data_IF_382910942705
#
_entry.id   IF_382910942705
#
_cell.length_a   1.000
_cell.length_b   1.000
_cell.length_c   1.000
_cell.angle_alpha   90.00
_cell.angle_beta   90.00
_cell.angle_gamma   90.00
#
_symmetry.space_group_name_H-M   'P 1'
#
loop_
_entity.id
_entity.type
_entity.pdbx_description
1 polymer ?
#
# COMPACT_ATOMS: atom_id res chain seq x y z
N UNK A 1 41.16 -76.63 -27.75
CA UNK A 1 40.18 -76.77 -26.69
C UNK A 1 40.75 -75.45 -25.16
N UNK A 2 40.47 -74.52 -25.71
CA UNK A 2 40.40 -72.87 -24.80
C UNK A 2 40.06 -71.89 -25.38
N UNK A 3 39.42 -71.92 -26.79
CA UNK A 3 39.02 -70.55 -27.03
C UNK A 3 38.24 -69.50 -26.48
N UNK A 4 37.35 -69.95 -25.95
CA UNK A 4 36.56 -68.86 -25.09
C UNK A 4 37.65 -68.39 -23.40
N UNK A 5 38.93 -68.59 -23.44
CA UNK A 5 39.97 -67.65 -22.25
C UNK A 5 40.70 -67.04 -23.18
N UNK A 6 40.49 -66.46 -25.10
CA UNK A 6 41.38 -65.65 -26.06
C UNK A 6 40.11 -64.84 -26.56
N UNK A 7 38.41 -65.03 -25.70
CA UNK A 7 37.38 -64.09 -26.05
C UNK A 7 37.36 -63.31 -25.25
N UNK A 8 37.08 -61.78 -25.34
CA UNK A 8 36.76 -60.89 -24.76
C UNK A 8 35.39 -60.96 -23.76
N UNK A 9 35.54 -60.97 -22.52
CA UNK A 9 34.69 -60.99 -21.48
C UNK A 9 34.08 -59.35 -21.29
N UNK A 10 32.70 -59.45 -21.39
CA UNK A 10 31.49 -58.15 -20.66
C UNK A 10 31.94 -58.40 -19.02
N UNK A 11 32.33 -56.67 -19.01
CA UNK A 11 32.68 -55.83 -17.83
C UNK A 11 31.54 -56.19 -16.65
N UNK A 12 31.68 -55.55 -15.40
CA UNK A 12 30.35 -56.24 -14.81
C UNK A 12 29.83 -54.26 -14.87
N UNK A 13 30.25 -53.54 -15.29
CA UNK A 13 29.95 -51.95 -16.03
C UNK A 13 29.04 -52.31 -17.53
N UNK A 14 29.34 -53.33 -18.42
CA UNK A 14 28.50 -53.19 -19.56
C UNK A 14 27.41 -54.55 -19.50
N UNK A 15 27.82 -55.31 -18.18
CA UNK A 15 26.65 -56.43 -18.27
C UNK A 15 25.35 -55.23 -17.36
N UNK A 16 25.85 -54.96 -16.35
CA UNK A 16 24.52 -54.13 -15.45
C UNK A 16 24.59 -52.98 -16.31
N UNK A 17 25.05 -52.17 -17.09
CA UNK A 17 24.26 -51.30 -17.78
C UNK A 17 23.40 -52.16 -18.95
N UNK A 18 23.69 -53.40 -19.41
CA UNK A 18 22.44 -54.04 -20.60
C UNK A 18 21.11 -54.20 -19.64
N UNK A 19 21.47 -54.03 -18.30
CA UNK A 19 20.94 -54.69 -17.45
C UNK A 19 19.83 -53.71 -17.26
N UNK A 20 20.31 -52.64 -17.00
CA UNK A 20 19.94 -51.15 -16.51
C UNK A 20 18.82 -50.37 -18.19
N UNK A 21 18.96 -50.49 -18.99
CA UNK A 21 19.14 -50.47 -20.32
C UNK A 21 17.98 -51.42 -20.92
N UNK A 22 17.38 -52.58 -20.10
CA UNK A 22 16.57 -53.39 -20.64
C UNK A 22 16.79 -54.21 -21.80
N UNK A 23 17.83 -54.72 -22.01
CA UNK A 23 18.73 -55.38 -23.23
C UNK A 23 18.46 -56.96 -22.61
N UNK A 24 18.66 -56.75 -21.36
CA UNK A 24 18.76 -58.72 -20.88
C UNK A 24 17.54 -58.40 -19.29
N UNK A 25 17.56 -59.39 -19.04
CA UNK A 25 16.89 -59.39 -17.46
C UNK A 25 17.66 -59.86 -16.56
N UNK A 26 16.80 -59.90 -15.70
CA UNK A 26 17.54 -60.32 -14.33
C UNK A 26 18.34 -61.53 -13.92
N UNK A 27 17.60 -62.91 -14.56
CA UNK A 27 18.47 -63.96 -14.62
C UNK A 27 19.64 -63.81 -15.39
N UNK A 28 19.84 -63.46 -16.82
CA UNK A 28 21.07 -63.25 -17.56
C UNK A 28 21.83 -62.63 -16.65
N UNK A 29 21.60 -61.14 -16.44
CA UNK A 29 22.17 -59.97 -15.32
C UNK A 29 22.77 -61.17 -14.34
N UNK A 30 22.02 -61.91 -13.69
CA UNK A 30 23.22 -62.27 -12.38
C UNK A 30 23.53 -63.59 -12.51
N UNK A 31 23.36 -64.58 -14.02
CA UNK A 31 24.07 -65.42 -14.38
C UNK A 31 25.62 -64.79 -15.10
N UNK A 32 25.46 -63.55 -16.09
CA UNK A 32 26.59 -63.04 -16.23
C UNK A 32 27.55 -62.41 -15.40
N UNK A 33 27.02 -61.76 -14.26
CA UNK A 33 27.59 -61.16 -12.64
C UNK A 33 29.04 -62.63 -12.81
N UNK A 34 27.90 -63.66 -12.23
CA UNK A 34 28.27 -65.44 -11.76
C UNK A 34 29.76 -65.24 -12.70
N UNK A 35 29.84 -65.20 -13.90
CA UNK A 35 30.58 -65.79 -15.03
C UNK A 35 31.59 -64.69 -14.92
N UNK A 36 31.94 -63.65 -14.50
CA UNK A 36 32.79 -62.44 -13.81
C UNK A 36 33.52 -63.28 -12.89
N UNK A 37 32.19 -63.34 -11.95
CA UNK A 37 33.43 -63.70 -10.32
C UNK A 37 32.76 -62.86 -9.36
N UNK A 38 31.63 -62.13 -9.38
CA UNK A 38 30.76 -62.11 -8.15
C UNK A 38 29.90 -63.34 -7.58
N UNK A 39 29.90 -63.26 -6.67
CA UNK A 39 28.80 -64.54 -6.06
C UNK A 39 28.13 -64.09 -6.50
N UNK A 40 26.52 -65.47 -6.30
CA UNK A 40 25.14 -65.33 -6.44
C UNK A 40 24.20 -64.05 -5.59
N UNK A 41 25.08 -64.39 -4.11
CA UNK A 41 24.47 -63.73 -3.07
C UNK A 41 24.77 -62.62 -3.42
N UNK A 42 25.54 -61.23 -3.94
CA UNK A 42 25.94 -60.39 -4.04
C UNK A 42 25.40 -59.33 -5.48
N UNK A 43 24.93 -60.38 -6.29
CA UNK A 43 24.30 -60.07 -7.85
C UNK A 43 23.27 -58.94 -7.45
N UNK A 44 22.60 -59.08 -7.17
CA UNK A 44 20.77 -57.88 -6.79
C UNK A 44 21.91 -56.73 -5.85
N UNK A 45 23.04 -56.85 -4.89
CA UNK A 45 23.54 -55.40 -4.81
C UNK A 45 24.27 -54.54 -5.37
N UNK A 46 24.88 -55.54 -6.94
CA UNK A 46 25.69 -54.84 -7.86
C UNK A 46 25.29 -54.36 -8.70
N UNK A 47 23.82 -55.09 -9.21
CA UNK A 47 22.73 -54.25 -9.95
C UNK A 47 22.00 -53.12 -8.99
N UNK A 48 21.77 -53.32 -8.28
CA UNK A 48 21.14 -52.33 -7.04
C UNK A 48 22.22 -50.86 -7.13
N UNK A 49 23.65 -51.27 -6.81
CA UNK A 49 24.46 -50.09 -7.04
C UNK A 49 24.86 -49.26 -8.61
N UNK A 50 24.36 -49.98 -9.54
CA UNK A 50 24.31 -49.58 -10.51
C UNK A 50 23.43 -48.47 -11.54
N UNK A 51 22.15 -49.11 -10.55
CA UNK A 51 21.25 -47.51 -11.02
C UNK A 51 21.50 -45.96 -10.53
N UNK A 52 20.94 -45.20 -10.58
CA UNK A 52 21.30 -43.58 -10.86
C UNK A 52 19.80 -43.50 -10.16
N UNK A 53 20.38 -42.60 -8.52
CA UNK A 53 19.36 -42.41 -7.87
C UNK A 53 19.02 -41.36 -8.22
N UNK A 54 17.85 -40.71 -7.45
CA UNK A 54 17.42 -39.09 -8.09
C UNK A 54 18.56 -38.43 -6.94
N UNK A 55 18.78 -37.59 -6.69
CA UNK A 55 19.45 -36.87 -5.76
C UNK A 55 18.65 -36.47 -4.53
N UNK A 56 18.92 -36.46 -3.59
CA UNK A 56 18.48 -36.35 -2.06
C UNK A 56 17.36 -34.86 -2.07
N UNK A 57 17.91 -34.27 -2.79
CA UNK A 57 16.59 -33.16 -2.81
C UNK A 57 15.44 -33.24 -3.44
N UNK A 58 15.97 -34.42 -4.65
CA UNK A 58 14.06 -34.40 -5.95
C UNK A 58 13.43 -35.88 -5.04
N UNK A 59 14.22 -36.93 -3.94
CA UNK A 59 13.47 -37.73 -3.45
C UNK A 59 12.89 -37.16 -2.33
N UNK A 60 13.57 -36.07 -1.61
CA UNK A 60 12.87 -35.43 -0.44
C UNK A 60 11.27 -34.73 -1.27
N UNK A 61 11.96 -34.33 -2.12
CA UNK A 61 10.44 -33.44 -2.46
C UNK A 61 9.43 -34.51 -3.31
N UNK A 62 9.84 -35.01 -3.95
CA UNK A 62 9.05 -36.32 -4.41
C UNK A 62 8.34 -36.88 -2.94
N UNK A 63 8.60 -37.24 -1.92
CA UNK A 63 8.13 -37.82 -0.35
C UNK A 63 7.43 -36.79 0.21
N UNK A 64 7.62 -35.62 -0.14
CA UNK A 64 6.89 -34.40 0.78
C UNK A 64 5.32 -34.49 -0.50
N UNK A 65 5.81 -34.22 -1.98
CA UNK A 65 4.42 -34.41 -2.50
C UNK A 65 3.38 -35.52 -2.70
N UNK A 66 4.11 -36.86 -2.21
CA UNK A 66 3.63 -37.83 -2.12
C UNK A 66 2.79 -38.08 -0.56
N UNK A 67 2.89 -36.81 0.33
CA UNK A 67 2.66 -37.05 1.69
C UNK A 67 3.38 -38.34 2.82
N UNK A 68 4.35 -38.70 2.40
CA UNK A 68 5.39 -39.82 3.05
C UNK A 68 5.71 -39.64 4.06
N UNK A 69 5.65 -40.64 4.79
CA UNK A 69 6.23 -40.44 6.47
C UNK A 69 7.57 -40.46 6.82
N UNK A 70 7.80 -39.45 8.23
CA UNK A 70 8.95 -38.49 8.38
C UNK A 70 9.94 -40.27 8.39
N UNK A 71 9.73 -41.32 8.76
CA UNK A 71 10.11 -42.50 8.79
C UNK A 71 10.97 -42.97 7.53
N UNK A 72 9.73 -42.78 6.68
CA UNK A 72 9.99 -43.14 5.22
C UNK A 72 10.84 -42.49 4.40
N UNK A 73 10.99 -40.40 4.79
CA UNK A 73 11.75 -39.55 4.50
C UNK A 73 13.00 -40.11 5.00
N UNK A 74 13.30 -40.27 5.94
CA UNK A 74 14.85 -40.23 6.96
C UNK A 74 15.21 -41.80 6.24
N UNK A 75 14.49 -42.38 5.56
CA UNK A 75 14.99 -43.84 4.83
C UNK A 75 15.37 -43.82 3.36
N UNK A 76 14.58 -42.96 2.92
CA UNK A 76 14.63 -42.56 1.39
C UNK A 76 16.19 -41.17 1.32
N UNK A 77 16.19 -41.04 2.50
CA UNK A 77 17.72 -39.77 2.70
C UNK A 77 18.47 -41.00 2.57
N UNK A 78 18.48 -41.96 2.67
CA UNK A 78 19.93 -42.88 2.98
C UNK A 78 20.10 -43.72 2.15
N UNK A 79 19.18 -43.99 0.99
CA UNK A 79 19.50 -44.31 -0.11
C UNK A 79 20.00 -42.85 -1.12
N UNK A 80 19.97 -42.23 -0.86
CA UNK A 80 20.84 -41.05 -1.46
C UNK A 80 21.51 -40.53 -1.20
N UNK A 81 22.60 -41.79 -0.23
CA UNK A 81 23.87 -41.22 0.36
C UNK A 81 24.29 -39.60 1.86
N UNK A 82 22.97 -39.63 2.33
CA UNK A 82 22.98 -38.70 3.00
C UNK A 82 23.03 -39.65 4.61
N UNK A 83 24.34 -39.11 4.83
CA UNK A 83 24.57 -40.38 6.30
C UNK A 83 23.68 -39.95 7.70
N UNK A 84 23.25 -41.01 8.27
CA UNK A 84 21.82 -41.11 9.33
C UNK A 84 22.10 -40.09 10.40
N UNK A 85 23.57 -39.24 10.60
CA UNK A 85 23.25 -38.53 11.44
C UNK A 85 23.17 -36.76 11.09
N UNK A 86 23.09 -36.87 9.67
CA UNK A 86 22.97 -35.63 9.00
C UNK A 86 21.29 -35.62 8.53
N UNK A 87 20.72 -36.63 8.17
CA UNK A 87 19.38 -36.50 7.68
C UNK A 87 18.66 -35.51 7.67
N UNK A 88 18.14 -35.75 9.09
CA UNK A 88 17.06 -34.04 10.19
C UNK A 88 18.00 -33.01 9.67
N UNK A 89 19.55 -32.73 9.82
CA UNK A 89 19.74 -31.80 9.29
C UNK A 89 19.63 -31.07 7.75
N UNK A 90 19.78 -32.11 7.10
CA UNK A 90 19.40 -31.85 5.05
C UNK A 90 17.59 -31.50 5.20
N UNK A 91 17.15 -32.22 5.57
CA UNK A 91 15.32 -31.87 5.66
C UNK A 91 15.47 -30.55 6.33
N UNK A 92 15.75 -30.00 7.43
CA UNK A 92 15.82 -29.05 8.02
C UNK A 92 16.36 -27.68 7.22
N UNK A 93 17.62 -28.05 6.29
CA UNK A 93 17.99 -27.08 5.26
C UNK A 93 17.14 -26.60 4.34
N UNK A 94 16.68 -27.66 3.79
CA UNK A 94 16.16 -27.82 2.34
C UNK A 94 14.70 -27.59 2.47
N UNK A 95 13.95 -27.78 3.51
CA UNK A 95 13.00 -27.28 4.06
C UNK A 95 12.60 -25.44 3.57
N UNK A 96 11.35 -25.15 2.98
CA UNK A 96 11.48 -23.56 2.64
C UNK A 96 11.37 -23.20 4.33
N UNK A 97 11.84 -21.91 4.34
CA UNK A 97 11.98 -20.92 5.27
C UNK A 97 10.75 -19.24 4.98
N UNK A 98 10.26 -18.76 6.12
CA UNK A 98 9.84 -17.92 5.65
C UNK A 98 10.42 -16.76 5.15
N UNK A 99 10.29 -15.55 4.30
CA UNK A 99 10.85 -15.03 4.03
C UNK A 99 11.62 -13.63 5.13
N UNK A 100 12.43 -13.01 4.61
CA UNK A 100 12.76 -12.18 5.90
C UNK A 100 11.89 -11.13 6.11
N UNK A 101 11.24 -10.44 5.16
CA UNK A 101 10.00 -9.82 5.15
C UNK A 101 8.88 -10.49 6.02
N UNK A 102 7.99 -11.76 5.80
CA UNK A 102 7.27 -12.33 6.62
C UNK A 102 7.97 -12.21 8.38
N UNK A 103 9.19 -12.74 8.20
CA UNK A 103 9.46 -12.98 9.84
C UNK A 103 9.09 -11.19 10.35
N UNK A 104 9.69 -10.24 10.02
CA UNK A 104 9.41 -8.79 10.32
C UNK A 104 7.74 -8.57 10.73
N UNK A 105 6.90 -9.00 9.74
CA UNK A 105 5.86 -8.57 10.10
C UNK A 105 5.40 -9.74 10.99
N UNK A 106 5.46 -10.93 11.06
CA UNK A 106 5.19 -11.51 12.28
C UNK A 106 5.56 -10.62 13.54
N UNK A 107 6.45 -10.51 13.77
CA UNK A 107 7.33 -9.96 14.75
C UNK A 107 6.92 -8.72 15.71
N UNK A 108 6.88 -8.39 14.71
CA UNK A 108 5.86 -7.15 14.50
C UNK A 108 4.28 -7.25 15.12
N UNK A 109 4.12 -8.15 15.23
CA UNK A 109 2.13 -8.53 15.21
C UNK A 109 2.15 -8.98 16.62
N UNK A 110 3.39 -9.84 16.91
CA UNK A 110 3.85 -10.02 18.48
C UNK A 110 4.21 -9.06 19.67
N UNK A 111 2.98 -7.97 19.79
CA UNK A 111 3.21 -6.85 20.88
C UNK A 111 4.47 -5.96 20.42
N UNK A 112 5.43 -5.87 19.34
CA UNK A 112 6.16 -4.92 18.42
C UNK A 112 7.39 -5.12 19.46
N UNK A 113 7.80 -6.09 19.61
CA UNK A 113 9.24 -6.55 20.57
C UNK A 113 10.40 -6.23 19.57
N UNK A 114 10.15 -6.89 18.04
CA UNK A 114 11.40 -7.73 17.25
C UNK A 114 12.47 -8.58 17.83
N UNK A 115 12.26 -8.74 19.72
CA UNK A 115 13.51 -9.59 20.26
C UNK A 115 13.98 -10.62 19.69
N UNK A 116 13.33 -11.63 18.99
CA UNK A 116 13.25 -12.62 18.32
C UNK A 116 13.82 -12.51 16.61
N UNK A 117 13.93 -11.39 16.42
CA UNK A 117 13.53 -11.05 14.55
C UNK A 117 15.65 -11.77 14.32
N UNK A 118 16.60 -11.30 15.05
CA UNK A 118 17.95 -11.45 14.47
C UNK A 118 17.77 -12.86 14.81
N UNK A 119 17.48 -13.56 15.43
CA UNK A 119 18.11 -14.89 15.86
C UNK A 119 17.06 -15.66 14.07
N UNK A 120 15.87 -14.99 14.30
CA UNK A 120 14.93 -15.75 13.12
C UNK A 120 15.47 -15.49 12.21
N UNK A 121 16.20 -14.34 11.49
CA UNK A 121 17.24 -13.83 9.97
C UNK A 121 18.15 -14.90 10.11
N UNK A 122 19.18 -14.80 11.53
CA UNK A 122 20.12 -15.99 11.46
C UNK A 122 19.98 -17.69 10.97
N UNK A 123 18.48 -18.18 11.37
CA UNK A 123 18.14 -19.24 10.87
C UNK A 123 18.05 -19.75 9.52
N UNK A 124 17.42 -18.71 8.76
CA UNK A 124 17.51 -18.62 7.20
C UNK A 124 18.25 -18.01 6.93
N UNK A 125 19.43 -17.79 7.54
CA UNK A 125 21.39 -17.74 6.42
C UNK A 125 21.13 -16.58 6.46
N UNK A 126 20.84 -15.16 6.48
CA UNK A 126 21.02 -14.00 6.87
C UNK A 126 22.12 -13.56 7.73
N UNK A 127 23.18 -13.18 7.24
CA UNK A 127 24.55 -12.41 7.71
C UNK A 127 24.28 -11.54 9.09
N UNK A 128 24.99 -11.66 10.10
CA UNK A 128 24.65 -10.83 11.39
C UNK A 128 24.34 -9.25 10.89
N UNK A 129 25.50 -8.95 10.22
CA UNK A 129 26.33 -7.34 9.73
C UNK A 129 24.79 -7.11 8.98
N UNK A 130 23.86 -7.98 8.50
CA UNK A 130 22.87 -7.39 8.01
C UNK A 130 21.73 -6.77 8.90
N UNK A 131 21.68 -7.78 10.00
CA UNK A 131 20.57 -7.78 10.67
C UNK A 131 20.31 -6.15 11.40
N UNK A 132 20.70 -4.96 11.84
CA UNK A 132 20.38 -3.33 11.98
C UNK A 132 19.46 -2.72 10.50
N UNK A 133 19.87 -3.74 9.25
CA UNK A 133 19.04 -3.11 8.42
C UNK A 133 17.56 -3.96 8.06
N UNK A 134 17.63 -4.96 8.96
CA UNK A 134 16.13 -5.49 8.62
C UNK A 134 15.06 -5.20 9.73
N UNK A 135 16.17 -4.77 11.05
CA UNK A 135 15.39 -4.41 12.25
C UNK A 135 15.20 -2.46 11.76
N UNK A 136 16.03 -1.73 11.11
CA UNK A 136 15.57 -0.48 10.82
C UNK A 136 14.43 -0.90 9.49
N UNK A 137 14.27 -1.62 8.83
CA UNK A 137 13.20 -1.63 7.40
C UNK A 137 12.09 -1.75 8.31
N UNK A 138 11.82 -2.46 9.48
CA UNK A 138 10.82 -3.07 10.43
C UNK A 138 10.15 -1.50 11.08
N UNK A 139 10.59 -0.19 11.20
CA UNK A 139 9.79 0.88 11.05
C UNK A 139 9.89 1.52 9.82
N UNK A 140 8.64 1.44 9.67
CA UNK A 140 7.97 1.93 8.37
C UNK A 140 7.75 3.52 8.30
N UNK A 141 8.13 4.11 7.71
CA UNK A 141 7.56 5.24 7.03
C UNK A 141 6.23 5.55 6.01
N UNK A 142 5.38 6.26 6.53
CA UNK A 142 4.31 6.31 5.53
C UNK A 142 5.03 6.65 3.87
N UNK A 143 4.05 6.07 2.83
CA UNK A 143 3.94 6.39 1.84
C UNK A 143 4.21 8.35 1.53
N UNK A 144 4.77 9.10 0.10
CA UNK A 144 4.86 10.25 0.09
C UNK A 144 3.71 11.42 0.02
N UNK A 145 2.89 10.04 -0.77
CA UNK A 145 1.51 10.79 -0.63
C UNK A 145 0.36 11.26 0.87
N UNK A 146 0.46 10.54 1.59
CA UNK A 146 0.28 10.45 2.90
C UNK A 146 0.88 11.67 3.62
N UNK A 147 2.51 11.79 3.51
CA UNK A 147 3.11 12.83 3.84
C UNK A 147 2.90 13.64 3.48
N UNK A 148 2.52 14.78 2.06
CA UNK A 148 2.09 15.35 1.64
C UNK A 148 0.78 15.59 1.94
N UNK A 149 -0.16 14.59 2.47
CA UNK A 149 -1.42 14.68 2.85
C UNK A 149 -1.35 15.18 4.41
N UNK A 150 -0.37 15.09 5.16
CA UNK A 150 -0.40 15.32 6.68
C UNK A 150 0.19 16.99 6.65
N UNK A 151 0.97 17.24 5.64
CA UNK A 151 1.61 17.96 5.40
C UNK A 151 0.78 19.46 5.16
N UNK A 152 -0.36 19.06 4.40
CA UNK A 152 -1.16 19.74 4.15
C UNK A 152 -2.42 20.12 5.13
N UNK A 153 -2.36 18.92 5.67
CA UNK A 153 -3.49 19.11 7.25
C UNK A 153 -2.97 19.62 8.21
N UNK A 154 -1.40 20.37 7.93
CA UNK A 154 -0.97 20.99 9.12
C UNK A 154 -0.68 19.91 10.17
N UNK A 155 -0.73 18.34 10.28
CA UNK A 155 -0.38 17.99 11.22
C UNK A 155 1.03 17.59 11.87
N UNK A 156 2.04 18.33 10.86
CA UNK A 156 3.55 18.64 10.95
C UNK A 156 3.68 20.07 12.24
N UNK A 157 2.71 20.88 12.38
CA UNK A 157 2.63 22.17 13.02
C UNK A 157 2.16 21.71 13.93
N UNK A 158 2.53 21.94 15.52
CA UNK A 158 1.83 21.90 16.71
C UNK A 158 0.80 22.60 16.97
N UNK A 159 1.17 24.03 17.12
CA UNK A 159 0.57 25.25 17.46
C UNK A 159 -1.31 24.56 16.55
N UNK A 160 -0.90 24.53 15.49
CA UNK A 160 -2.10 24.56 14.36
C UNK A 160 -2.86 23.22 14.98
N UNK A 161 -2.46 22.09 15.29
CA UNK A 161 -3.16 20.60 15.16
C UNK A 161 -3.72 20.81 16.80
N UNK A 162 -2.92 21.81 17.48
CA UNK A 162 -3.50 21.58 18.84
C UNK A 162 -4.97 22.62 19.12
N UNK A 163 -4.96 23.72 17.89
CA UNK A 163 -5.97 24.54 18.03
C UNK A 163 -7.15 24.19 17.38
N UNK A 164 -7.16 22.96 16.38
CA UNK A 164 -7.64 22.56 15.79
C UNK A 164 -8.18 21.16 16.35
N UNK A 165 -7.80 20.56 17.49
CA UNK A 165 -8.06 19.22 18.42
C UNK A 165 -7.67 17.83 17.78
N UNK A 166 -6.65 18.28 16.79
CA UNK A 166 -6.69 17.16 15.46
C UNK A 166 -6.06 16.03 15.57
N UNK A 167 -5.17 16.12 17.34
CA UNK A 167 -5.04 14.53 18.00
C UNK A 167 -6.04 14.47 18.82
N UNK A 168 -7.35 14.95 19.09
CA UNK A 168 -8.53 14.64 20.30
C UNK A 168 -9.12 13.51 19.41
N UNK A 169 -9.54 12.53 20.52
CA UNK A 169 -9.87 11.07 20.01
C UNK A 169 -9.12 10.09 19.51
N UNK A 170 -7.84 10.27 20.12
CA UNK A 170 -6.91 9.29 19.51
C UNK A 170 -6.73 8.21 20.14
N UNK A 171 -7.38 6.80 18.89
CA UNK A 171 -7.61 5.52 20.22
C UNK A 171 -6.23 4.94 20.27
N UNK A 172 -6.24 4.18 21.53
CA UNK A 172 -5.43 3.40 22.09
C UNK A 172 -5.13 1.95 20.65
N UNK A 173 -6.16 1.48 20.49
CA UNK A 173 -6.38 0.44 19.88
C UNK A 173 -5.42 0.90 18.46
N UNK A 174 -5.89 1.92 17.86
CA UNK A 174 -5.34 2.26 16.41
C UNK A 174 -3.85 2.62 16.55
N UNK A 175 -3.40 3.36 17.24
CA UNK A 175 -1.74 2.94 17.77
C UNK A 175 -1.16 1.53 17.95
N UNK A 176 -2.13 0.34 18.79
CA UNK A 176 -1.10 -0.88 18.88
C UNK A 176 -1.59 -0.96 17.86
N UNK A 177 -1.97 -1.15 16.34
CA UNK A 177 -2.66 -2.18 14.72
C UNK A 177 -1.29 -1.35 14.36
N UNK A 178 -1.66 -0.03 14.37
CA UNK A 178 -0.12 0.66 13.77
C UNK A 178 0.94 0.26 13.65
N UNK A 179 1.27 0.25 14.98
CA UNK A 179 2.52 -0.46 15.67
C UNK A 179 2.97 -1.96 15.01
N UNK A 180 1.75 -2.72 15.06
CA UNK A 180 2.37 -3.93 14.17
C UNK A 180 1.99 -4.26 13.06
N UNK A 181 2.11 -2.87 12.18
CA UNK A 181 2.20 -2.65 10.58
C UNK A 181 3.57 -2.10 10.12
N UNK A 182 4.34 -1.85 11.74
CA UNK A 182 5.78 -1.01 11.35
C UNK A 182 5.74 0.57 11.40
N UNK A 183 4.26 1.23 11.62
CA UNK A 183 3.95 2.96 12.19
C UNK A 183 4.87 3.24 13.97
N UNK A 184 5.23 3.93 13.75
CA UNK A 184 5.73 4.48 14.99
C UNK A 184 4.51 5.03 15.25
N UNK A 185 4.58 5.22 16.93
CA UNK A 185 3.20 6.42 17.28
C UNK A 185 2.97 7.46 17.10
N UNK A 186 4.11 8.59 16.86
CA UNK A 186 4.13 9.41 16.00
C UNK A 186 3.48 9.35 14.79
N UNK A 187 3.73 8.54 13.81
CA UNK A 187 3.14 8.17 12.26
C UNK A 187 1.86 7.78 12.71
N UNK A 188 1.31 6.92 13.41
CA UNK A 188 0.17 6.81 13.38
C UNK A 188 -0.72 8.27 14.20
N UNK A 189 -0.02 9.26 15.48
CA UNK A 189 -1.06 10.26 15.64
C UNK A 189 -1.09 11.15 14.58
N UNK A 190 0.37 11.47 13.16
CA UNK A 190 -0.14 12.38 12.47
C UNK A 190 -1.35 11.58 11.25
N UNK A 191 -1.33 10.54 11.24
CA UNK A 191 -2.30 9.87 10.70
C UNK A 191 -3.76 10.29 10.77
N UNK A 192 -4.22 10.23 11.98
CA UNK A 192 -5.05 10.23 12.90
C UNK A 192 -5.25 12.07 12.82
N UNK A 193 -4.20 12.95 12.88
CA UNK A 193 -4.35 14.32 12.80
C UNK A 193 -4.53 14.91 11.54
N UNK A 194 -4.32 13.86 10.27
CA UNK A 194 -4.84 14.15 8.56
C UNK A 194 -6.17 13.84 8.14
N UNK A 195 -6.50 12.53 9.15
CA UNK A 195 -8.21 12.01 8.85
C UNK A 195 -9.29 12.46 8.46
N UNK A 196 -9.74 13.73 9.35
CA UNK A 196 -10.72 14.57 9.84
C UNK A 196 -11.30 15.48 7.81
N UNK A 197 -12.67 15.14 8.03
CA UNK A 197 -13.55 15.59 7.46
C UNK A 197 -13.62 17.26 7.41
N UNK A 198 -13.22 18.40 6.26
CA UNK A 198 -13.18 19.67 6.68
C UNK A 198 -14.27 20.23 6.04
N UNK A 199 -14.70 21.37 7.04
CA UNK A 199 -15.69 21.95 6.42
C UNK A 199 -15.86 22.57 4.96
N UNK A 200 -16.91 22.43 4.08
CA UNK A 200 -16.33 22.86 2.79
C UNK A 200 -16.16 24.59 2.68
N UNK A 201 -15.73 25.05 1.52
CA UNK A 201 -15.82 26.60 1.42
C UNK A 201 -16.66 27.35 1.55
N UNK A 202 -18.13 26.98 0.89
CA UNK A 202 -19.44 27.42 1.07
C UNK A 202 -19.68 27.25 2.65
N UNK A 203 -19.64 26.39 3.87
CA UNK A 203 -19.67 26.19 4.94
C UNK A 203 -18.67 27.41 5.55
N UNK A 204 -17.57 27.33 5.10
CA UNK A 204 -16.73 28.33 5.23
C UNK A 204 -17.36 29.45 5.39
N UNK A 205 -17.84 29.96 4.24
CA UNK A 205 -18.15 31.55 3.94
C UNK A 205 -19.13 32.12 4.88
N UNK A 206 -20.42 30.83 5.48
CA UNK A 206 -21.53 30.78 6.07
C UNK A 206 -20.93 31.18 7.64
N UNK A 207 -19.82 30.59 8.02
CA UNK A 207 -19.48 30.41 9.38
C UNK A 207 -18.22 32.03 9.57
N UNK A 208 -17.96 32.52 7.96
CA UNK A 208 -17.36 33.86 8.34
C UNK A 208 -18.47 35.11 8.23
N UNK A 209 -19.84 34.92 7.65
CA UNK A 209 -20.34 35.56 7.35
C UNK A 209 -21.41 35.83 8.85
N UNK A 210 -21.04 34.99 9.60
CA UNK A 210 -21.95 34.79 10.86
C UNK A 210 -21.06 35.24 11.93
N UNK A 211 -19.93 35.92 11.88
CA UNK A 211 -18.20 35.73 12.53
C UNK A 211 -18.58 35.33 13.46
N UNK A 212 -18.34 33.70 12.99
CA UNK A 212 -18.19 32.73 14.26
C UNK A 212 -16.63 32.23 13.64
N UNK A 213 -16.06 32.15 12.51
CA UNK A 213 -14.72 32.59 12.32
C UNK A 213 -14.55 33.67 11.71
N UNK A 214 -12.75 34.18 11.40
CA UNK A 214 -12.02 34.91 11.02
C UNK A 214 -11.59 34.68 9.29
N UNK A 215 -11.18 35.88 8.36
CA UNK A 215 -10.65 35.82 7.09
C UNK A 215 -9.46 34.83 7.53
N UNK A 216 -8.82 35.07 8.53
CA UNK A 216 -7.28 34.20 8.23
C UNK A 216 -8.09 32.57 8.39
N UNK A 217 -8.86 32.17 9.80
CA UNK A 217 -9.44 30.65 9.75
C UNK A 217 -10.30 30.50 8.76
N UNK A 218 -10.84 31.13 7.43
CA UNK A 218 -11.45 30.84 5.95
C UNK A 218 -10.16 30.41 5.12
N UNK A 219 -8.67 31.64 5.42
CA UNK A 219 -7.97 31.10 4.56
C UNK A 219 -7.45 29.76 5.37
N UNK A 220 -7.00 29.46 6.16
CA UNK A 220 -6.58 28.54 6.77
C UNK A 220 -7.64 27.30 6.94
N UNK A 221 -8.69 27.35 7.03
CA UNK A 221 -9.25 26.06 5.97
C UNK A 221 -8.91 26.21 5.09
N UNK A 222 -9.16 26.55 3.81
CA UNK A 222 -8.75 26.63 2.70
C UNK A 222 -7.07 26.04 2.48
N UNK A 223 -6.54 26.10 2.92
CA UNK A 223 -5.08 25.79 2.93
C UNK A 223 -5.26 24.15 3.17
N UNK A 224 -6.12 23.78 4.39
CA UNK A 224 -6.31 22.31 4.45
C UNK A 224 -7.11 21.45 3.81
N UNK A 225 -7.99 22.40 3.09
CA UNK A 225 -8.84 21.55 1.76
C UNK A 225 -8.06 21.57 0.67
N UNK A 226 -6.64 22.26 0.65
CA UNK A 226 -5.78 21.34 -0.32
C UNK A 226 -5.83 22.58 -1.62
N UNK A 227 -6.94 23.46 -1.05
CA UNK A 227 -7.15 24.72 -2.29
C UNK A 227 -5.27 25.69 -2.70
N UNK A 228 -5.34 25.39 -4.18
CA UNK A 228 -4.03 26.33 -4.32
C UNK A 228 -3.90 27.21 -3.75
N UNK A 229 -2.63 28.19 -3.67
CA UNK A 229 -3.13 29.49 -3.10
C UNK A 229 -3.07 30.46 -3.94
N UNK A 230 -3.16 30.46 -5.11
CA UNK A 230 -3.51 31.08 -6.06
C UNK A 230 -5.32 31.06 -6.18
N UNK A 231 -6.09 30.26 -5.93
CA UNK A 231 -6.83 30.36 -5.62
C UNK A 231 -7.98 31.12 -4.24
N UNK A 232 -7.10 30.91 -3.51
CA UNK A 232 -7.44 31.06 -1.92
C UNK A 232 -7.92 32.55 -1.81
N UNK A 233 -7.61 33.55 -2.56
CA UNK A 233 -7.84 35.09 -2.56
C UNK A 233 -9.03 35.06 -3.21
N UNK A 234 -8.86 34.79 -3.88
CA UNK A 234 -10.35 34.47 -4.86
C UNK A 234 -11.26 33.87 -4.71
N UNK A 235 -11.15 32.48 -3.87
CA UNK A 235 -12.89 32.27 -3.48
C UNK A 235 -12.93 33.08 -2.26
N UNK A 236 -11.95 33.57 -1.37
CA UNK A 236 -12.54 34.51 -0.39
C UNK A 236 -13.38 35.70 -1.18
N UNK A 237 -12.90 36.66 -2.06
CA UNK A 237 -13.65 37.54 -2.72
C UNK A 237 -14.79 37.25 -3.13
N UNK A 238 -15.07 36.08 -3.46
CA UNK A 238 -16.90 35.43 -3.39
C UNK A 238 -17.31 35.32 -2.46
N UNK A 239 -16.79 35.74 -1.47
CA UNK A 239 -17.26 34.89 0.07
C UNK A 239 -18.98 35.55 0.25
N UNK A 240 -18.66 36.93 -0.02
CA UNK A 240 -19.94 37.87 0.10
C UNK A 240 -21.12 37.80 -0.73
N UNK A 241 -22.59 38.20 -0.22
CA UNK A 241 -23.09 38.61 -1.53
C UNK A 241 -23.43 39.38 -2.51
N UNK A 242 -23.84 39.77 -3.48
CA UNK A 242 -24.00 40.89 -4.15
C UNK A 242 -25.00 41.14 -3.43
N UNK A 243 -25.51 42.82 -3.75
CA UNK A 243 -26.60 42.95 -3.61
C UNK A 243 -27.66 42.67 -4.53
N UNK A 244 -28.99 42.70 -3.77
CA UNK A 244 -30.15 42.10 -5.05
C UNK A 244 -30.22 42.78 -5.77
N UNK A 245 -31.42 42.38 -6.68
CA UNK A 245 -31.66 43.11 -7.68
C UNK A 245 -32.62 44.50 -7.39
N UNK A 246 -33.20 44.00 -6.03
CA UNK A 246 -34.09 44.72 -5.64
C UNK A 246 -33.43 46.34 -4.72
N UNK A 247 -32.68 45.40 -4.29
CA UNK A 247 -31.69 46.37 -3.24
C UNK A 247 -30.88 47.56 -4.49
N UNK A 248 -30.51 47.11 -5.60
CA UNK A 248 -30.16 48.11 -6.28
C UNK A 248 -30.79 49.56 -7.19
N UNK A 249 -31.98 48.33 -7.43
CA UNK A 249 -32.83 49.41 -7.93
C UNK A 249 -33.37 50.52 -6.63
N UNK A 250 -33.86 50.00 -5.56
CA UNK A 250 -34.06 51.41 -4.04
C UNK A 250 -32.89 52.26 -3.70
N UNK A 251 -31.47 51.32 -3.91
CA UNK A 251 -30.26 52.41 -3.83
C UNK A 251 -30.32 53.40 -5.00
N UNK A 252 -30.18 52.85 -5.86
CA UNK A 252 -30.68 54.17 -7.05
C UNK A 252 -31.61 55.01 -7.02
N UNK A 253 -32.64 54.51 -6.64
CA UNK A 253 -33.73 55.67 -6.48
C UNK A 253 -33.53 56.53 -5.21
N UNK A 254 -32.54 55.87 -4.11
CA UNK A 254 -32.17 56.86 -3.31
C UNK A 254 -31.09 57.71 -3.31
N UNK A 255 -30.30 57.36 -4.37
CA UNK A 255 -29.17 58.26 -4.88
C UNK A 255 -27.78 57.38 -4.37
N UNK A 256 -28.01 56.26 -3.88
CA UNK A 256 -26.88 55.82 -3.16
C UNK A 256 -25.75 55.06 -4.23
N UNK A 257 -26.70 54.21 -5.07
CA UNK A 257 -26.09 53.82 -6.53
C UNK A 257 -26.16 55.07 -7.28
N UNK A 258 -25.00 55.14 -8.58
CA UNK A 258 -24.87 55.63 -9.47
C UNK A 258 -25.38 54.99 -10.64
N UNK A 259 -25.72 54.71 -12.19
CA UNK A 259 -25.47 54.15 -13.06
C UNK A 259 -25.00 53.35 -13.33
N UNK A 260 -23.33 54.09 -13.27
CA UNK A 260 -22.61 52.62 -13.37
C UNK A 260 -22.40 51.82 -12.28
N UNK A 261 -23.04 52.08 -11.33
CA UNK A 261 -23.10 51.13 -9.72
C UNK A 261 -24.12 50.08 -10.57
N UNK A 262 -25.16 50.56 -10.89
CA UNK A 262 -26.16 49.74 -11.27
C UNK A 262 -25.79 48.88 -12.48
N UNK A 263 -25.23 48.97 -13.51
CA UNK A 263 -24.49 48.32 -14.43
C UNK A 263 -23.31 47.22 -13.39
N UNK A 264 -22.14 47.68 -13.52
CA UNK A 264 -21.34 47.04 -12.54
C UNK A 264 -22.09 45.86 -11.73
N UNK A 265 -23.48 46.37 -10.80
CA UNK A 265 -23.58 45.39 -9.95
C UNK A 265 -24.16 43.92 -10.72
N UNK A 266 -25.07 44.18 -11.63
CA UNK A 266 -25.58 43.29 -12.57
C UNK A 266 -24.47 42.95 -13.41
N UNK A 267 -23.27 43.17 -13.37
CA UNK A 267 -22.42 42.29 -13.92
C UNK A 267 -21.84 41.24 -12.68
N UNK A 268 -22.00 42.10 -11.59
CA UNK A 268 -20.92 40.45 -10.81
C UNK A 268 -22.28 39.96 -10.29
N UNK A 269 -23.53 40.18 -10.85
CA UNK A 269 -24.27 38.89 -10.50
C UNK A 269 -24.45 37.86 -11.68
N UNK A 270 -23.58 38.04 -13.03
CA UNK A 270 -23.11 37.12 -13.69
C UNK A 270 -23.97 37.74 -14.22
N UNK A 271 -25.11 38.73 -15.44
CA UNK A 271 -25.26 39.37 -16.44
C UNK A 271 -23.75 39.58 -17.01
N UNK A 272 -24.45 39.33 -18.78
CA UNK A 272 -23.35 39.55 -19.57
C UNK A 272 -23.48 41.56 -20.01
N UNK A 273 -22.79 42.04 -21.25
CA UNK A 273 -22.72 43.84 -21.03
C UNK A 273 -23.88 44.08 -21.28
N UNK A 274 -24.35 43.50 -22.18
CA UNK A 274 -25.67 43.96 -23.11
C UNK A 274 -26.81 43.85 -21.37
N UNK A 275 -27.13 42.35 -21.33
CA UNK A 275 -28.13 42.31 -20.18
C UNK A 275 -27.92 42.96 -18.77
N UNK A 276 -26.49 43.27 -18.52
CA UNK A 276 -26.65 44.00 -17.80
C UNK A 276 -26.68 45.83 -18.00
N UNK A 277 -26.70 45.96 -19.12
CA UNK A 277 -27.07 47.59 -19.62
C UNK A 277 -28.25 47.54 -19.96
N UNK A 278 -29.16 46.44 -20.40
CA UNK A 278 -30.40 46.42 -20.75
C UNK A 278 -31.41 46.72 -18.70
N UNK A 279 -31.05 45.65 -18.04
CA UNK A 279 -31.33 46.10 -16.76
C UNK A 279 -30.87 47.20 -16.49
N UNK A 280 -29.90 47.60 -16.56
CA UNK A 280 -29.26 48.94 -16.08
C UNK A 280 -30.44 50.18 -16.77
N UNK A 281 -30.73 49.99 -17.64
CA UNK A 281 -31.67 51.42 -18.54
C UNK A 281 -33.01 50.79 -17.85
N UNK A 282 -33.66 49.54 -17.68
CA UNK A 282 -34.71 49.16 -17.00
C UNK A 282 -35.07 49.78 -15.29
N UNK A 283 -33.92 49.78 -14.68
CA UNK A 283 -33.41 49.98 -13.62
C UNK A 283 -33.64 51.47 -13.34
N UNK A 284 -33.11 52.59 -14.32
CA UNK A 284 -32.80 53.90 -14.49
C UNK A 284 -34.47 54.42 -14.56
N UNK A 285 -34.77 53.66 -15.95
CA UNK A 285 -36.51 54.33 -16.32
C UNK A 285 -37.80 53.76 -15.68
N UNK A 286 -37.59 52.86 -14.64
CA UNK A 286 -38.43 52.24 -13.49
C UNK A 286 -38.57 53.50 -12.78
N UNK A 287 -37.17 53.72 -11.88
CA UNK A 287 -37.51 55.00 -10.64
C UNK A 287 -37.46 56.11 -11.10
N UNK A 288 -37.62 56.92 -12.37
CA UNK A 288 -38.10 57.82 -13.17
C UNK A 288 -39.50 58.05 -13.17
N UNK A 289 -40.09 56.62 -13.58
CA UNK A 289 -41.48 56.82 -13.80
C UNK A 289 -42.09 57.03 -12.30
N UNK A 290 -41.54 56.03 -11.41
CA UNK A 290 -42.20 56.43 -9.90
C UNK A 290 -42.38 57.83 -9.59
N UNK A 291 -40.47 58.18 -9.62
CA UNK A 291 -40.73 59.90 -9.02
C UNK A 291 -41.72 60.66 -9.66
N UNK A 292 -41.83 60.68 -11.22
CA UNK A 292 -42.83 61.44 -12.00
C UNK A 292 -44.18 61.08 -11.12
N UNK A 293 -44.92 59.92 -10.87
CA UNK A 293 -46.09 59.60 -10.38
C UNK A 293 -46.60 60.13 -8.93
N UNK A 294 -45.36 59.51 -8.39
CA UNK A 294 -45.63 60.65 -6.75
C UNK A 294 -45.57 61.73 -6.73
N UNK A 295 -44.75 62.74 -7.75
CA UNK A 295 -44.27 63.85 -7.57
C UNK A 295 -46.35 64.39 -8.23
N UNK A 296 -47.03 64.20 -9.08
CA UNK A 296 -48.24 63.76 -9.67
C UNK A 296 -49.05 63.72 -8.02
N UNK A 297 -49.40 63.01 -7.72
CA UNK A 297 -49.75 62.68 -7.26
C UNK A 297 -49.83 63.55 -5.35
N UNK A 298 -48.75 64.02 -5.18
CA UNK A 298 -48.55 64.99 -3.94
C UNK A 298 -49.06 66.40 -4.72
N UNK A 299 -49.24 66.95 -5.86
CA UNK A 299 -49.59 68.20 -6.20
C UNK A 299 -51.25 67.89 -6.06
N UNK A 300 -51.50 66.90 -6.00
CA UNK A 300 -53.13 66.81 -6.38
C UNK A 300 -53.28 66.95 -4.74
N UNK A 301 -52.65 66.47 -3.80
CA UNK A 301 -53.31 66.30 -2.30
C UNK A 301 -53.02 67.71 -1.72
N UNK A 302 -52.45 68.76 -2.35
CA UNK A 302 -52.29 69.98 -1.59
C UNK A 302 -53.38 70.83 -1.98
#
# INVERSE_FOLDING_TARGET
KWEWLTQQQWTTDQITSMYRREKIDNPDARFLLSEVGWRDDVTDDIINLSFSIPNAMLLLQGNLQAEETEENILDDLGHADIHPDYRQKYIDAVLTKPSSSDLIAYELRQENKLADLQSKLKQIGIHPDWFDVYSTLADRIPPVADIITMAVREAFTPSVAARFGQYEDFPRDFAKYAGQQGLSEDWAKRYWAAHWGLPSPQQGFEMLHRGVITEDDLSLLMKAQDIMPFWRDKMSAIAYRNLTRVDVRRMFEYGVLTREGVFKNYRDQGYNDENAENMTAFTVAYVTKQQTHTAQDDIVKA
#
